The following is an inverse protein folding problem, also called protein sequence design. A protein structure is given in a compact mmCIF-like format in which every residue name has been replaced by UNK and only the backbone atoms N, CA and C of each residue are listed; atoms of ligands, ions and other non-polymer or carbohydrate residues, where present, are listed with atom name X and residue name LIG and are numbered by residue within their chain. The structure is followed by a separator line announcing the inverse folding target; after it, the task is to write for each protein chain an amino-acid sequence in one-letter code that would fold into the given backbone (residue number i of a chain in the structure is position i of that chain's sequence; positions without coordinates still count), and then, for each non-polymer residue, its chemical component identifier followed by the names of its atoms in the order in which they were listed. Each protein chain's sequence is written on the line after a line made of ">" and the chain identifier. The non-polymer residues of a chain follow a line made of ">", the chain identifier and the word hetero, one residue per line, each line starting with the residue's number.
data_IF_836254422911
#
_entry.id   IF_836254422911
#
_cell.length_a   1.000
_cell.length_b   1.000
_cell.length_c   1.000
_cell.angle_alpha   90.00
_cell.angle_beta   90.00
_cell.angle_gamma   90.00
#
_symmetry.space_group_name_H-M   'P 1'
#
loop_
_entity.id
_entity.type
_entity.pdbx_description
1 polymer ?
#
# COMPACT_ATOMS: atom_id res chain seq x y z
N UNK A 1 -7.14 10.84 5.36
CA UNK A 1 -8.48 10.61 4.92
C UNK A 1 -8.40 10.60 3.36
N UNK A 2 -8.35 9.08 3.05
CA UNK A 2 -7.85 9.13 1.01
C UNK A 2 -9.64 8.15 0.58
N UNK A 3 -9.84 8.56 -0.31
CA UNK A 3 -10.96 8.34 -0.88
C UNK A 3 -11.25 6.79 -1.45
N UNK A 4 -11.65 6.11 -2.23
CA UNK A 4 -11.68 4.96 -2.36
C UNK A 4 -10.37 4.37 -3.30
N UNK A 5 -9.33 3.40 -2.97
CA UNK A 5 -8.18 2.93 -2.84
C UNK A 5 -7.97 1.42 -3.71
N UNK A 6 -9.51 0.40 -3.19
CA UNK A 6 -9.47 -0.55 -3.88
C UNK A 6 -11.01 -0.76 -3.95
N UNK A 7 -11.18 -1.51 -5.35
CA UNK A 7 -11.74 -2.05 -6.12
C UNK A 7 -12.55 -3.15 -6.27
N UNK A 8 -13.25 -3.88 -6.16
CA UNK A 8 -14.07 -5.31 -6.12
C UNK A 8 -14.51 -4.99 -7.27
N UNK A 9 -14.77 -6.07 -8.17
CA UNK A 9 -15.44 -6.13 -9.50
C UNK A 9 -16.27 -6.69 -9.75
N UNK A 10 -17.42 -5.59 -10.23
CA UNK A 10 -18.95 -6.03 -10.02
C UNK A 10 -19.17 -7.26 -10.76
N UNK A 11 -18.74 -7.71 -11.64
CA UNK A 11 -18.42 -9.04 -12.37
C UNK A 11 -17.81 -10.16 -12.42
N UNK A 12 -16.80 -10.02 -11.22
CA UNK A 12 -15.80 -10.80 -11.19
C UNK A 12 -16.06 -11.97 -10.03
N UNK A 13 -15.03 -12.84 -9.66
CA UNK A 13 -15.03 -13.68 -8.69
C UNK A 13 -14.73 -13.33 -7.23
N UNK A 14 -15.86 -13.06 -6.84
CA UNK A 14 -15.40 -12.34 -4.86
C UNK A 14 -14.73 -13.79 -4.34
N UNK A 15 -13.23 -13.12 -4.15
CA UNK A 15 -12.39 -14.01 -3.45
C UNK A 15 -13.01 -13.74 -1.67
N UNK A 16 -13.47 -14.41 -0.65
CA UNK A 16 -13.16 -14.61 0.34
C UNK A 16 -11.85 -13.59 1.20
N UNK A 17 -12.00 -12.70 1.92
CA UNK A 17 -10.63 -12.66 2.79
C UNK A 17 -9.48 -11.63 1.88
N UNK A 18 -10.31 -11.39 0.38
CA UNK A 18 -9.59 -10.16 0.02
C UNK A 18 -10.85 -9.02 -0.19
N UNK A 19 -9.51 -7.84 0.28
CA UNK A 19 -10.11 -6.32 -0.11
C UNK A 19 -10.17 -5.83 -1.45
N UNK A 20 -10.04 -6.54 -2.60
CA UNK A 20 -9.93 -6.07 -4.01
C UNK A 20 -8.47 -5.94 -4.40
N UNK A 21 -9.00 -5.16 -5.69
CA UNK A 21 -7.94 -5.14 -6.76
C UNK A 21 -7.44 -3.36 -6.43
N UNK A 22 -6.21 -2.86 -6.39
CA UNK A 22 -6.22 -1.35 -6.82
C UNK A 22 -6.45 -0.94 -8.14
N UNK A 23 -7.24 0.59 -7.81
CA UNK A 23 -8.12 1.42 -8.77
C UNK A 23 -6.87 1.52 -10.05
N UNK A 24 -7.73 1.54 -11.15
CA UNK A 24 -6.41 2.39 -11.89
C UNK A 24 -5.39 3.29 -11.51
N UNK A 25 -4.22 3.41 -11.87
CA UNK A 25 -3.55 4.11 -11.64
C UNK A 25 -2.79 4.43 -10.28
N UNK A 26 -3.19 3.85 -9.10
CA UNK A 26 -3.20 3.03 -7.74
C UNK A 26 -2.14 1.86 -7.76
N UNK A 27 -1.37 1.73 -6.88
CA UNK A 27 -0.30 0.82 -6.52
C UNK A 27 -0.20 0.79 -5.01
N UNK A 28 -0.11 -0.10 -4.86
CA UNK A 28 -0.37 -0.66 -3.42
C UNK A 28 0.70 -1.63 -2.88
N UNK A 29 1.32 -1.89 -1.73
CA UNK A 29 2.53 -2.63 -1.66
C UNK A 29 2.33 -2.88 -0.05
N UNK A 30 2.70 -4.09 0.20
CA UNK A 30 2.73 -4.46 1.55
C UNK A 30 4.15 -4.64 1.88
N UNK A 31 4.83 -3.92 3.09
CA UNK A 31 5.78 -3.42 4.01
C UNK A 31 6.04 -4.02 4.93
N UNK A 32 7.26 -4.32 5.54
CA UNK A 32 7.73 -4.96 6.90
C UNK A 32 8.65 -4.18 7.23
N UNK A 33 8.70 -3.92 8.44
CA UNK A 33 9.60 -3.01 9.11
C UNK A 33 10.95 -3.79 9.34
N UNK A 34 12.35 -3.31 8.77
CA UNK A 34 13.27 -3.62 8.42
C UNK A 34 14.99 -2.94 8.54
N UNK A 35 15.15 -2.68 10.14
CA UNK A 35 16.08 -1.86 10.55
C UNK A 35 17.41 -2.26 9.47
N UNK A 36 17.58 -3.31 8.72
CA UNK A 36 18.20 -3.81 8.11
C UNK A 36 18.34 -3.22 6.53
N UNK A 37 17.19 -2.99 6.13
CA UNK A 37 17.00 -2.69 4.33
C UNK A 37 17.03 -1.11 4.36
N UNK A 38 17.78 -0.89 3.34
CA UNK A 38 18.62 0.68 2.81
C UNK A 38 16.67 1.57 2.88
N UNK A 39 15.93 1.24 2.72
CA UNK A 39 14.36 1.77 2.87
C UNK A 39 13.88 1.85 4.51
N UNK A 40 14.33 0.84 5.53
CA UNK A 40 13.84 0.52 6.84
C UNK A 40 12.78 -0.42 6.83
N UNK A 41 12.65 -0.92 5.94
CA UNK A 41 11.54 -2.00 5.29
C UNK A 41 11.86 -2.61 4.60
N UNK A 42 11.62 -4.16 4.57
CA UNK A 42 11.26 -5.04 3.32
C UNK A 42 9.85 -5.13 2.47
N UNK A 43 10.27 -5.91 1.55
CA UNK A 43 8.93 -5.83 0.31
C UNK A 43 8.55 -6.76 0.65
N UNK A 44 7.05 -7.24 0.61
CA UNK A 44 6.52 -8.36 1.53
C UNK A 44 5.83 -8.59 -0.21
N UNK A 45 5.02 -7.90 -0.85
CA UNK A 45 4.07 -7.57 -1.97
C UNK A 45 4.19 -6.36 -2.27
N UNK A 46 3.84 -6.13 -4.03
CA UNK A 46 3.51 -4.82 -4.59
C UNK A 46 2.57 -5.53 -5.84
N UNK A 47 1.93 -4.03 -6.13
CA UNK A 47 1.17 -4.55 -6.88
C UNK A 47 0.24 -3.06 -7.24
N UNK A 48 -0.46 -3.63 -8.73
CA UNK A 48 -1.61 -2.53 -9.27
C UNK A 48 -2.42 -2.95 -9.69
N UNK A 49 -3.30 -2.11 -10.21
CA UNK A 49 -4.15 -2.50 -11.32
C UNK A 49 -4.28 -3.86 -12.64
N UNK A 50 -3.24 -4.09 -12.51
CA UNK A 50 -2.82 -5.18 -13.32
C UNK A 50 -1.88 -6.34 -13.33
N UNK A 51 -1.02 -6.26 -12.14
CA UNK A 51 -0.20 -7.43 -11.81
C UNK A 51 -0.02 -7.07 -10.24
N UNK A 52 0.17 -8.18 -9.67
CA UNK A 52 0.47 -8.42 -8.10
C UNK A 52 1.89 -9.28 -7.90
N UNK A 53 3.00 -8.73 -7.48
CA UNK A 53 4.69 -9.60 -7.49
C UNK A 53 4.13 -9.64 -5.98
N UNK A 54 4.40 -10.83 -5.34
CA UNK A 54 4.89 -11.87 -4.37
C UNK A 54 6.45 -11.68 -3.86
N UNK A 55 7.01 -11.54 -3.10
CA UNK A 55 8.55 -12.22 -2.59
C UNK A 55 8.71 -13.74 -2.75
N UNK A 56 8.96 -14.09 -3.27
CA UNK A 56 9.29 -15.97 -2.82
C UNK A 56 9.64 -16.17 -1.36
N UNK A 57 8.81 -17.09 -0.89
CA UNK A 57 8.79 -17.20 0.58
C UNK A 57 8.19 -16.28 1.61
N UNK A 58 7.79 -15.32 1.21
CA UNK A 58 7.09 -14.01 2.07
C UNK A 58 5.67 -14.48 1.45
N UNK A 59 4.56 -15.52 0.87
CA UNK A 59 3.30 -15.64 1.26
C UNK A 59 2.89 -15.92 2.49
N UNK A 60 1.39 -15.24 2.78
CA UNK A 60 0.87 -14.92 4.03
C UNK A 60 1.99 -14.16 5.00
N UNK A 61 2.95 -13.75 4.70
CA UNK A 61 3.37 -13.00 6.02
C UNK A 61 2.77 -11.41 5.86
N UNK A 62 2.65 -11.30 6.85
CA UNK A 62 1.59 -9.79 7.38
C UNK A 62 2.35 -8.21 7.43
N UNK A 63 1.99 -7.45 7.14
CA UNK A 63 2.93 -6.19 6.76
C UNK A 63 1.94 -4.97 6.94
N UNK A 64 3.08 -3.67 6.64
CA UNK A 64 1.96 -2.48 6.82
C UNK A 64 1.59 -1.90 5.29
N UNK A 65 0.70 -1.56 4.82
CA UNK A 65 -0.43 -1.05 3.83
C UNK A 65 0.45 -0.07 3.47
N UNK A 66 1.19 0.09 2.43
CA UNK A 66 1.80 1.24 1.71
C UNK A 66 0.99 1.90 0.52
N UNK A 67 0.45 2.69 0.04
CA UNK A 67 -0.37 3.31 -0.85
C UNK A 67 0.25 4.30 -1.81
N UNK A 68 0.51 4.51 -3.52
CA UNK A 68 0.96 5.13 -4.22
C UNK A 68 -0.10 5.38 -5.06
N UNK A 69 -0.58 7.01 -5.35
CA UNK A 69 -1.21 7.08 -6.62
C UNK A 69 -2.29 8.35 -6.55
N UNK A 70 -3.07 9.32 -7.77
CA UNK A 70 -3.51 10.07 -7.50
C UNK A 70 -4.59 10.40 -6.36
N UNK A 71 -5.29 9.44 -5.83
CA UNK A 71 -6.12 9.23 -4.96
C UNK A 71 -5.66 9.85 -3.76
N UNK A 72 -4.50 9.47 -3.77
CA UNK A 72 -3.92 10.24 -2.22
C UNK A 72 -3.45 11.59 -2.17
N UNK A 73 -4.20 11.84 -1.00
CA UNK A 73 -4.13 13.32 -0.25
C UNK A 73 -2.12 13.98 -0.49
N UNK A 74 -1.95 15.10 -0.67
CA UNK A 74 -0.91 15.20 -0.87
C UNK A 74 0.13 15.74 0.43
N UNK A 75 -0.40 16.63 1.50
CA UNK A 75 -0.30 16.72 2.28
C UNK A 75 -1.30 17.07 3.47
N UNK A 76 -1.15 16.63 5.12
CA UNK A 76 -2.02 16.96 6.20
C UNK A 76 -1.87 18.94 6.08
N UNK A 77 -3.00 19.40 6.23
CA UNK A 77 -3.00 20.97 6.15
C UNK A 77 -2.38 21.20 7.47
N UNK A 78 -1.41 22.75 7.43
CA UNK A 78 -1.04 23.01 8.51
C UNK A 78 0.40 21.96 9.73
N UNK A 79 0.24 21.02 9.05
CA UNK A 79 1.05 19.35 9.44
C UNK A 79 2.27 19.22 8.70
N UNK A 80 3.47 19.89 8.85
CA UNK A 80 4.21 19.20 7.64
C UNK A 80 5.19 18.22 8.49
N UNK A 81 5.09 18.29 9.70
CA UNK A 81 5.79 17.10 10.17
C UNK A 81 5.60 15.79 10.15
N UNK A 82 3.69 15.22 10.51
CA UNK A 82 3.14 14.67 10.31
C UNK A 82 2.51 14.22 9.05
N UNK A 83 2.84 14.80 7.99
CA UNK A 83 2.62 15.00 6.31
C UNK A 83 3.98 13.87 6.16
N UNK A 84 5.25 14.48 6.71
CA UNK A 84 6.69 13.95 6.48
C UNK A 84 7.12 12.42 7.14
N UNK A 85 5.89 12.28 7.94
CA UNK A 85 5.77 10.56 9.16
C UNK A 85 4.96 9.72 8.28
N UNK A 86 4.12 10.32 7.18
CA UNK A 86 3.18 9.82 7.16
C UNK A 86 3.41 9.06 5.31
N UNK A 87 4.48 9.74 4.50
CA UNK A 87 5.14 9.28 3.16
C UNK A 87 6.31 8.42 4.17
N UNK A 88 6.46 7.28 3.27
CA UNK A 88 7.89 6.71 3.22
C UNK A 88 8.85 7.87 2.79
N UNK A 89 10.50 7.39 2.43
CA UNK A 89 10.96 8.49 1.70
C UNK A 89 10.74 8.39 0.06
N UNK A 90 10.62 7.19 -0.05
CA UNK A 90 10.16 6.59 -1.71
C UNK A 90 8.97 6.97 -2.17
N UNK A 91 7.89 7.80 -1.71
CA UNK A 91 6.98 8.26 -2.25
C UNK A 91 5.65 7.71 -2.01
N UNK A 92 5.70 6.50 -0.72
CA UNK A 92 4.37 6.09 -0.48
C UNK A 92 4.05 6.94 0.63
N UNK A 93 2.76 6.36 0.83
CA UNK A 93 1.61 6.57 1.90
C UNK A 93 1.42 5.40 2.55
N UNK A 94 1.74 5.84 4.29
CA UNK A 94 1.91 4.91 4.90
C UNK A 94 -0.13 5.12 5.41
N UNK A 95 -0.89 3.98 4.80
CA UNK A 95 -2.20 4.06 5.64
C UNK A 95 -2.30 3.47 7.42
N UNK A 96 -1.33 2.92 7.59
CA UNK A 96 -1.37 2.52 9.07
C UNK A 96 -2.18 1.38 9.44
N UNK A 97 -2.46 0.82 8.24
CA UNK A 97 -3.10 -0.57 8.22
C UNK A 97 -2.46 -1.91 8.19
N UNK A 98 -2.55 -2.67 8.97
CA UNK A 98 -1.62 -4.20 9.21
C UNK A 98 -2.81 -5.30 8.64
N UNK A 99 -2.17 -5.86 6.98
CA UNK A 99 -2.82 -6.38 6.00
C UNK A 99 -2.16 -7.68 6.27
#
# INVERSE_FOLDING_TARGET
>A
ETGMILSNSLNGLRVPETVGTPMPNVEVRISKSNVYSSYGYDIIAEGNSRHTVVTDGAHDEQGDLLVRGPSVFEKYWNKPEATSEAFTKDGWFKTGDTV
#
